data_IF_162047215186
#
_entry.id   IF_162047215186
#
_cell.length_a   1.000
_cell.length_b   1.000
_cell.length_c   1.000
_cell.angle_alpha   90.00
_cell.angle_beta   90.00
_cell.angle_gamma   90.00
#
_symmetry.space_group_name_H-M   'P 1'
#
loop_
_entity.id
_entity.type
_entity.pdbx_description
1 polymer ?
#
# COMPACT_ATOMS: atom_id res chain seq x y z
N UNK A 1 39.89 40.90 -22.39
CA UNK A 1 40.90 40.01 -22.77
C UNK A 1 40.68 39.26 -21.21
N UNK A 2 39.81 38.01 -20.92
CA UNK A 2 39.88 37.59 -19.36
C UNK A 2 39.75 35.59 -19.52
N UNK A 3 40.87 35.43 -18.56
CA UNK A 3 40.92 34.11 -18.88
C UNK A 3 40.45 33.35 -18.35
N UNK A 4 40.08 32.08 -19.38
CA UNK A 4 39.69 30.94 -19.24
C UNK A 4 39.98 30.22 -18.37
N UNK A 5 39.50 29.88 -16.94
CA UNK A 5 40.09 28.64 -16.18
C UNK A 5 39.22 27.37 -16.70
N UNK A 6 40.10 26.77 -17.18
CA UNK A 6 39.86 25.04 -17.46
C UNK A 6 39.78 24.29 -16.05
N UNK A 7 39.04 23.58 -15.44
CA UNK A 7 38.82 22.80 -14.37
C UNK A 7 38.97 21.85 -14.94
N UNK A 8 39.88 20.58 -15.38
CA UNK A 8 40.09 19.17 -15.44
C UNK A 8 39.53 18.96 -14.09
N UNK A 9 38.72 18.11 -13.67
CA UNK A 9 37.97 17.66 -12.99
C UNK A 9 38.44 16.20 -12.90
N UNK A 10 38.89 15.84 -11.74
CA UNK A 10 39.81 14.52 -11.91
C UNK A 10 38.60 13.63 -11.23
N UNK A 11 38.24 12.66 -12.41
CA UNK A 11 37.50 11.56 -11.39
C UNK A 11 37.90 10.56 -10.99
N UNK A 12 37.84 11.22 -9.05
CA UNK A 12 38.53 9.78 -8.23
C UNK A 12 37.54 8.57 -8.25
N UNK A 13 37.42 7.78 -9.75
CA UNK A 13 37.18 6.64 -9.48
C UNK A 13 37.70 5.25 -8.50
N UNK A 14 36.69 5.87 -7.18
CA UNK A 14 36.40 4.69 -5.71
C UNK A 14 36.06 3.47 -6.57
N UNK A 15 36.57 2.68 -6.62
CA UNK A 15 35.62 1.30 -7.23
C UNK A 15 36.08 0.54 -6.36
N UNK A 16 34.30 0.41 -5.78
CA UNK A 16 34.26 -0.98 -4.80
C UNK A 16 33.34 -2.01 -6.03
N UNK A 17 34.09 -2.59 -6.73
CA UNK A 17 33.18 -3.44 -7.57
C UNK A 17 32.69 -4.45 -6.86
N UNK A 18 30.91 -4.03 -6.50
CA UNK A 18 30.37 -5.70 -6.28
C UNK A 18 30.11 -6.13 -7.54
N UNK A 19 30.74 -7.90 -7.60
CA UNK A 19 30.47 -7.77 -9.05
C UNK A 19 29.12 -7.65 -9.63
N UNK A 20 29.18 -7.55 -10.87
CA UNK A 20 27.77 -7.49 -11.48
C UNK A 20 27.04 -8.71 -11.60
N UNK A 21 25.56 -8.04 -10.88
CA UNK A 21 24.42 -9.48 -11.25
C UNK A 21 24.89 -10.37 -12.74
N UNK A 22 25.14 -11.04 -13.06
CA UNK A 22 25.02 -11.82 -14.46
C UNK A 22 23.89 -11.84 -14.65
N UNK A 23 23.52 -11.16 -16.33
CA UNK A 23 22.19 -11.13 -17.03
C UNK A 23 21.32 -12.63 -16.96
N UNK A 24 22.60 -13.75 -16.67
CA UNK A 24 21.95 -14.83 -17.02
C UNK A 24 21.43 -15.14 -15.12
N UNK A 25 21.04 -14.44 -14.44
CA UNK A 25 20.58 -14.79 -13.02
C UNK A 25 19.39 -14.00 -12.92
N UNK A 26 18.52 -13.03 -14.47
CA UNK A 26 17.70 -12.28 -13.99
C UNK A 26 16.33 -12.83 -14.44
N UNK A 27 15.42 -13.17 -14.41
CA UNK A 27 13.93 -13.82 -14.70
C UNK A 27 13.61 -13.09 -15.60
N UNK A 28 12.96 -13.68 -16.78
CA UNK A 28 12.38 -12.77 -17.92
C UNK A 28 11.43 -12.08 -17.52
N UNK A 29 10.54 -12.04 -16.62
CA UNK A 29 9.51 -10.50 -16.76
C UNK A 29 10.35 -9.95 -15.65
N UNK A 30 11.71 -9.85 -15.13
CA UNK A 30 12.33 -8.70 -14.48
C UNK A 30 13.54 -7.98 -15.55
N UNK A 31 13.89 -6.87 -14.88
CA UNK A 31 15.19 -6.29 -15.32
C UNK A 31 15.91 -5.63 -14.31
N UNK A 32 17.17 -5.20 -14.39
CA UNK A 32 18.24 -4.65 -13.45
C UNK A 32 18.23 -3.04 -13.66
N UNK A 33 17.49 -2.40 -12.71
CA UNK A 33 17.62 -0.72 -12.29
C UNK A 33 19.08 -0.97 -11.90
N UNK A 34 20.03 0.14 -12.45
CA UNK A 34 21.37 0.20 -11.58
C UNK A 34 21.26 1.55 -11.54
N UNK A 35 21.31 1.97 -10.34
CA UNK A 35 21.23 2.98 -9.44
C UNK A 35 22.49 3.81 -9.93
N UNK A 36 23.23 3.38 -10.02
CA UNK A 36 24.54 4.26 -10.34
C UNK A 36 24.53 5.26 -11.26
N UNK A 37 23.88 4.49 -12.65
CA UNK A 37 23.69 5.22 -13.99
C UNK A 37 22.79 6.32 -13.59
N UNK A 38 21.81 6.59 -12.78
CA UNK A 38 21.38 7.97 -12.67
C UNK A 38 21.40 8.79 -11.17
N UNK A 39 22.99 7.99 -10.35
CA UNK A 39 23.30 9.18 -9.82
C UNK A 39 23.58 11.06 -9.78
N UNK A 40 23.95 10.74 -11.20
CA UNK A 40 24.42 11.95 -11.90
C UNK A 40 23.65 11.79 -13.18
N UNK A 41 22.75 12.04 -13.46
CA UNK A 41 21.96 12.80 -14.96
C UNK A 41 22.53 13.60 -16.13
N UNK A 42 22.45 13.67 -17.22
CA UNK A 42 22.99 14.60 -17.99
C UNK A 42 22.31 15.81 -18.08
N UNK A 43 20.93 15.68 -17.02
CA UNK A 43 20.52 17.36 -17.06
C UNK A 43 18.95 16.81 -15.86
N UNK A 44 19.11 17.76 -15.05
CA UNK A 44 18.16 17.39 -13.87
C UNK A 44 16.89 18.62 -14.09
N UNK A 45 15.55 18.24 -14.36
CA UNK A 45 14.27 19.23 -14.41
C UNK A 45 14.20 19.75 -12.66
N UNK A 46 13.64 21.19 -13.33
CA UNK A 46 13.01 22.09 -11.95
C UNK A 46 11.86 21.60 -11.12
N UNK A 47 11.67 21.35 -9.80
CA UNK A 47 11.03 20.74 -9.51
C UNK A 47 9.38 20.80 -9.94
N UNK A 48 8.96 21.86 -11.07
CA UNK A 48 7.38 22.33 -11.45
C UNK A 48 7.70 21.79 -12.91
N UNK A 49 8.54 20.74 -13.16
CA UNK A 49 8.35 20.20 -14.11
C UNK A 49 9.01 18.35 -14.15
N UNK A 50 9.40 18.38 -13.14
CA UNK A 50 9.89 16.83 -12.64
C UNK A 50 9.92 16.67 -11.10
N UNK A 51 8.71 16.45 -10.81
CA UNK A 51 8.17 16.01 -9.21
C UNK A 51 7.75 14.42 -9.14
N UNK A 52 7.33 14.32 -7.54
CA UNK A 52 6.91 12.98 -7.08
C UNK A 52 5.21 12.51 -8.47
N UNK A 53 4.60 13.39 -9.17
CA UNK A 53 3.65 13.03 -10.58
C UNK A 53 4.58 12.52 -11.53
N UNK A 54 5.63 12.96 -11.97
CA UNK A 54 5.90 12.32 -13.00
C UNK A 54 6.88 11.32 -12.80
N UNK A 55 6.85 10.32 -14.37
CA UNK A 55 7.27 8.94 -14.09
C UNK A 55 8.73 9.45 -14.28
N UNK A 56 9.63 8.65 -13.46
CA UNK A 56 10.67 8.19 -13.42
C UNK A 56 11.17 7.07 -14.36
N UNK A 57 11.66 7.64 -15.48
CA UNK A 57 12.97 6.24 -16.75
C UNK A 57 13.60 6.39 -16.13
N UNK A 58 14.62 5.41 -15.19
CA UNK A 58 15.86 4.84 -15.60
C UNK A 58 16.40 4.70 -16.78
N UNK A 59 17.89 5.39 -17.14
CA UNK A 59 18.73 5.49 -18.02
C UNK A 59 19.05 3.47 -18.27
N UNK A 60 18.76 3.49 -19.58
CA UNK A 60 18.87 2.12 -20.30
C UNK A 60 17.31 1.36 -20.28
N UNK A 61 16.04 2.09 -19.46
CA UNK A 61 14.75 1.70 -19.98
C UNK A 61 13.93 2.61 -20.79
N UNK A 62 12.63 1.85 -21.36
CA UNK A 62 11.96 2.81 -21.81
C UNK A 62 10.23 2.58 -21.07
N UNK A 63 9.58 3.37 -20.66
CA UNK A 63 8.57 3.29 -20.49
C UNK A 63 8.18 1.73 -20.55
N UNK A 64 7.74 1.51 -21.80
CA UNK A 64 7.24 -0.11 -22.47
C UNK A 64 8.08 -1.04 -21.99
N UNK A 65 9.53 -0.89 -21.94
CA UNK A 65 10.41 -2.31 -21.16
C UNK A 65 9.95 -2.20 -19.74
N UNK A 66 9.49 -0.92 -18.91
CA UNK A 66 9.47 -1.02 -17.49
C UNK A 66 7.87 -1.44 -17.34
N UNK A 67 7.26 -2.07 -18.27
CA UNK A 67 5.52 -2.64 -18.08
C UNK A 67 5.69 -4.26 -18.84
N UNK A 68 6.63 -4.00 -19.80
CA UNK A 68 6.62 -5.75 -20.40
C UNK A 68 7.90 -6.64 -19.29
N UNK A 69 8.83 -5.82 -18.43
CA UNK A 69 8.96 -6.36 -17.42
C UNK A 69 9.47 -5.74 -16.18
N UNK A 70 8.13 -5.95 -15.39
CA UNK A 70 7.57 -5.46 -14.09
C UNK A 70 8.27 -5.80 -12.50
N UNK A 71 8.98 -6.61 -12.69
CA UNK A 71 10.05 -6.92 -11.66
C UNK A 71 11.54 -6.27 -11.72
N UNK A 72 11.05 -4.55 -11.62
CA UNK A 72 12.34 -3.80 -10.97
C UNK A 72 13.53 -4.17 -10.23
N UNK A 73 14.58 -4.95 -10.45
CA UNK A 73 15.41 -5.26 -9.56
C UNK A 73 16.58 -4.42 -9.23
N UNK A 74 16.75 -3.18 -8.13
CA UNK A 74 16.94 -2.20 -7.78
C UNK A 74 18.65 -3.03 -6.66
N UNK A 75 18.61 -4.17 -6.07
CA UNK A 75 19.08 -5.31 -5.46
C UNK A 75 19.07 -6.55 -5.61
N UNK A 76 20.28 -7.35 -5.81
CA UNK A 76 19.88 -8.91 -6.31
C UNK A 76 18.94 -9.53 -4.44
N UNK A 77 18.79 -8.63 -3.31
CA UNK A 77 18.16 -9.40 -2.14
C UNK A 77 16.78 -9.19 -3.21
N UNK A 78 16.08 -8.68 -3.98
CA UNK A 78 14.79 -8.85 -4.48
C UNK A 78 15.01 -9.99 -5.32
N UNK A 79 15.98 -10.70 -5.97
CA UNK A 79 15.61 -11.94 -6.70
C UNK A 79 15.11 -13.27 -5.34
N UNK A 80 15.43 -13.05 -4.45
CA UNK A 80 14.92 -14.23 -3.46
C UNK A 80 13.48 -13.49 -3.20
N UNK A 81 12.64 -12.11 -3.28
CA UNK A 81 11.43 -12.12 -3.12
C UNK A 81 10.84 -12.27 -4.27
N UNK A 82 11.28 -12.34 -5.36
CA UNK A 82 10.27 -12.61 -6.66
C UNK A 82 10.60 -14.36 -7.06
N UNK A 83 11.95 -14.89 -6.75
CA UNK A 83 12.06 -15.97 -7.20
C UNK A 83 12.65 -16.48 -8.76
N UNK A 84 12.60 -17.54 -9.58
CA UNK A 84 12.82 -17.77 -10.64
C UNK A 84 12.26 -17.51 -11.90
N UNK A 85 10.48 -17.63 -11.40
CA UNK A 85 9.88 -17.43 -12.49
C UNK A 85 8.34 -16.37 -11.77
N UNK A 86 8.38 -15.59 -11.70
CA UNK A 86 7.26 -14.42 -10.96
C UNK A 86 6.81 -14.17 -12.43
N UNK A 87 5.66 -14.15 -11.91
CA UNK A 87 4.70 -13.54 -13.02
C UNK A 87 3.82 -12.11 -12.80
N UNK A 88 3.10 -11.50 -13.34
CA UNK A 88 2.20 -10.33 -13.18
C UNK A 88 1.20 -10.27 -14.08
N UNK A 89 0.07 -10.69 -13.82
CA UNK A 89 -1.28 -10.62 -14.78
C UNK A 89 -2.55 -9.85 -14.41
N UNK A 90 -2.72 -9.28 -15.27
CA UNK A 90 -3.68 -8.17 -15.16
C UNK A 90 -5.02 -8.81 -15.04
N UNK A 91 -5.54 -9.13 -13.84
CA UNK A 91 -7.12 -10.04 -14.38
C UNK A 91 -8.33 -9.50 -14.08
N UNK A 92 -8.40 -8.16 -14.03
CA UNK A 92 -9.57 -7.50 -14.54
C UNK A 92 -9.06 -5.82 -14.44
N UNK A 93 -10.41 -5.34 -15.68
CA UNK A 93 -10.16 -4.14 -15.27
C UNK A 93 -11.55 -3.65 -15.45
N UNK A 94 -11.85 -2.21 -15.37
CA UNK A 94 -12.87 -1.30 -15.65
C UNK A 94 -12.33 -0.07 -16.60
N UNK A 95 -13.23 0.22 -17.41
CA UNK A 95 -12.49 1.62 -18.41
C UNK A 95 -12.56 2.56 -17.71
N UNK A 96 -13.47 3.39 -16.34
CA UNK A 96 -13.38 4.11 -16.33
C UNK A 96 -12.96 4.00 -14.60
N UNK A 97 -14.06 4.23 -14.29
CA UNK A 97 -14.34 4.11 -12.52
C UNK A 97 -13.33 3.04 -11.86
N UNK A 98 -12.65 3.29 -10.68
CA UNK A 98 -11.36 2.79 -10.39
C UNK A 98 -12.22 1.66 -9.26
N UNK A 99 -12.33 0.59 -9.57
CA UNK A 99 -13.46 -0.16 -8.98
C UNK A 99 -11.94 -1.19 -7.99
N UNK A 100 -10.73 -1.08 -8.20
CA UNK A 100 -9.72 -1.62 -7.50
C UNK A 100 -8.80 -0.67 -6.56
N UNK A 101 -9.33 -0.22 -5.86
CA UNK A 101 -8.24 0.54 -4.91
C UNK A 101 -7.86 0.19 -3.46
N UNK A 102 -8.78 -0.28 -2.64
CA UNK A 102 -8.37 -0.38 -1.23
C UNK A 102 -8.17 -2.21 -0.73
N UNK A 103 -8.41 -2.31 0.39
CA UNK A 103 -8.57 -3.31 1.35
C UNK A 103 -8.49 -4.26 1.04
N UNK A 104 -7.32 -4.90 0.30
CA UNK A 104 -7.10 -6.30 -0.05
C UNK A 104 -6.38 -6.95 1.15
N UNK A 105 -7.78 -8.02 1.12
CA UNK A 105 -7.93 -9.13 1.90
C UNK A 105 -7.83 -10.31 1.38
N UNK A 106 -7.19 -11.55 2.14
CA UNK A 106 -7.09 -13.14 1.67
C UNK A 106 -7.69 -13.46 2.87
N UNK A 107 -9.10 -14.24 2.67
CA UNK A 107 -9.94 -15.16 3.69
C UNK A 107 -9.13 -16.55 3.25
N UNK A 108 -8.18 -17.01 4.10
CA UNK A 108 -8.12 -18.47 4.03
C UNK A 108 -9.12 -19.28 4.19
N UNK A 109 -10.36 -18.82 4.98
CA UNK A 109 -12.00 -20.08 5.08
C UNK A 109 -12.15 -19.69 3.98
N UNK A 110 -12.20 -19.23 2.86
CA UNK A 110 -12.86 -19.25 1.92
C UNK A 110 -12.09 -19.51 0.18
N UNK A 111 -10.82 -19.23 0.82
CA UNK A 111 -9.64 -18.83 -0.69
C UNK A 111 -10.13 -17.64 -1.55
N UNK A 112 -10.72 -17.24 -0.87
CA UNK A 112 -11.06 -15.29 -1.66
C UNK A 112 -10.43 -14.25 -1.12
N UNK A 113 -10.55 -13.37 -2.06
CA UNK A 113 -9.94 -11.89 -2.17
C UNK A 113 -10.36 -11.13 -2.08
N UNK A 114 -10.81 -9.91 -1.08
CA UNK A 114 -11.78 -8.71 -0.63
C UNK A 114 -10.89 -7.44 -1.21
N UNK A 115 -11.00 -6.95 -1.75
CA UNK A 115 -11.03 -5.63 -1.90
C UNK A 115 -12.39 -4.78 -2.41
N UNK A 116 -12.17 -3.14 -2.29
CA UNK A 116 -13.47 -2.45 -1.98
C UNK A 116 -13.05 -1.21 -3.23
N UNK A 117 -13.69 -0.54 -3.95
CA UNK A 117 -13.51 0.86 -3.96
C UNK A 117 -14.71 1.74 -2.80
N UNK A 118 -13.70 2.51 -2.26
CA UNK A 118 -14.53 3.83 -1.20
C UNK A 118 -14.75 4.73 -2.22
N UNK A 119 -15.54 6.18 -1.51
CA UNK A 119 -15.24 7.21 -2.06
C UNK A 119 -14.71 8.14 -2.43
N UNK A 120 -14.53 8.36 -3.23
CA UNK A 120 -12.88 9.57 -3.92
C UNK A 120 -13.77 11.23 -3.89
N UNK A 121 -12.80 12.34 -4.53
CA UNK A 121 -13.65 13.27 -4.63
C UNK A 121 -14.15 13.43 -5.33
N UNK A 122 -15.20 14.26 -5.37
CA UNK A 122 -16.46 14.50 -6.77
C UNK A 122 -16.17 14.50 -8.28
N UNK A 123 -14.89 14.52 -8.74
CA UNK A 123 -14.62 14.95 -10.13
C UNK A 123 -13.16 13.37 -10.53
N UNK A 124 -13.15 12.69 -9.58
CA UNK A 124 -12.74 11.59 -9.60
C UNK A 124 -13.43 10.12 -9.97
N UNK A 125 -14.48 10.58 -11.19
CA UNK A 125 -15.09 9.02 -11.65
C UNK A 125 -16.17 8.55 -10.35
N UNK A 126 -15.76 8.75 -8.92
CA UNK A 126 -16.38 8.20 -7.98
C UNK A 126 -17.05 9.19 -7.22
N UNK A 127 -17.58 8.98 -5.93
CA UNK A 127 -18.31 9.81 -4.94
C UNK A 127 -19.66 9.38 -4.59
N UNK A 128 -20.15 9.43 -3.44
CA UNK A 128 -20.86 8.85 -2.78
C UNK A 128 -22.32 7.89 -3.06
N UNK A 129 -22.25 8.47 -4.61
CA UNK A 129 -23.94 7.61 -5.39
C UNK A 129 -22.87 6.22 -5.84
N UNK A 130 -21.24 6.36 -6.15
CA UNK A 130 -20.79 5.24 -6.68
C UNK A 130 -19.99 4.56 -5.97
N UNK A 131 -19.83 4.60 -4.18
CA UNK A 131 -18.98 4.19 -3.73
C UNK A 131 -19.63 2.83 -2.60
N UNK A 132 -18.63 2.58 -1.57
CA UNK A 132 -19.13 1.82 -0.90
C UNK A 132 -19.45 0.44 -1.27
N UNK A 133 -18.46 -0.07 -2.02
CA UNK A 133 -18.39 -1.22 -3.14
C UNK A 133 -17.13 -2.13 -2.44
N UNK A 134 -18.09 -3.39 -1.84
CA UNK A 134 -16.99 -4.88 -1.59
C UNK A 134 -17.07 -5.30 -2.93
N UNK A 135 -15.78 -6.34 -3.20
CA UNK A 135 -15.60 -7.07 -4.12
C UNK A 135 -14.77 -8.09 -3.74
N UNK A 136 -15.36 -9.38 -4.74
CA UNK A 136 -13.93 -11.00 -4.49
C UNK A 136 -13.76 -11.20 -5.78
N UNK A 137 -12.66 -11.70 -5.70
CA UNK A 137 -12.51 -12.90 -6.65
C UNK A 137 -11.90 -14.18 -5.77
N UNK A 138 -12.03 -15.74 -6.57
CA UNK A 138 -11.57 -16.51 -6.14
C UNK A 138 -9.99 -16.64 -6.86
N UNK A 139 -9.19 -17.22 -5.39
CA UNK A 139 -7.76 -17.18 -5.64
C UNK A 139 -7.48 -18.54 -6.86
N UNK A 140 -8.46 -19.32 -6.65
CA UNK A 140 -8.07 -20.44 -7.69
C UNK A 140 -7.87 -20.17 -8.96
N UNK A 141 -9.46 -19.42 -9.34
CA UNK A 141 -9.48 -18.68 -10.52
C UNK A 141 -8.25 -18.28 -10.78
N UNK A 142 -7.96 -16.84 -10.14
CA UNK A 142 -6.52 -16.06 -10.41
C UNK A 142 -5.39 -16.85 -10.55
N UNK A 143 -5.53 -17.86 -10.10
CA UNK A 143 -4.20 -18.74 -9.67
C UNK A 143 -3.89 -19.51 -11.49
N UNK A 144 -5.03 -20.14 -11.84
CA UNK A 144 -5.24 -20.52 -13.62
C UNK A 144 -4.99 -19.73 -14.40
N UNK A 145 -4.87 -18.51 -14.57
CA UNK A 145 -4.69 -17.67 -15.32
C UNK A 145 -3.57 -16.85 -15.22
N UNK A 146 -2.59 -17.25 -14.58
CA UNK A 146 -1.17 -16.77 -13.95
C UNK A 146 0.24 -16.68 -15.04
N UNK A 147 -0.20 -17.70 -15.73
CA UNK A 147 0.84 -17.64 -16.90
C UNK A 147 0.58 -16.96 -17.94
N UNK A 148 -0.35 -15.69 -18.12
CA UNK A 148 -0.35 -14.76 -18.74
C UNK A 148 -0.26 -13.63 -18.52
N UNK A 149 0.00 -12.57 -19.56
CA UNK A 149 0.00 -11.05 -18.90
C UNK A 149 -0.94 -10.35 -18.77
N UNK A 150 -2.23 -10.46 -19.37
CA UNK A 150 -3.62 -10.27 -19.25
C UNK A 150 -4.29 -11.10 -19.59
N UNK A 151 -5.36 -11.44 -18.84
CA UNK A 151 -6.19 -12.18 -18.57
C UNK A 151 -7.97 -11.30 -18.13
N UNK A 152 -7.91 -9.91 -18.57
CA UNK A 152 -9.32 -9.87 -18.46
C UNK A 152 -10.36 -10.32 -18.47
N UNK A 153 -11.59 -10.46 -18.06
CA UNK A 153 -12.65 -11.27 -17.99
C UNK A 153 -12.60 -13.05 -17.91
N UNK A 154 -11.58 -13.66 -17.75
CA UNK A 154 -11.30 -15.12 -17.35
C UNK A 154 -11.39 -15.24 -15.37
N UNK A 155 -11.24 -14.15 -14.75
CA UNK A 155 -11.55 -14.29 -13.35
C UNK A 155 -12.65 -13.43 -13.47
N UNK A 156 -13.88 -13.95 -12.12
CA UNK A 156 -15.06 -13.51 -12.12
C UNK A 156 -15.01 -12.62 -10.70
N UNK A 157 -14.88 -11.48 -11.15
CA UNK A 157 -15.40 -10.44 -9.78
C UNK A 157 -16.54 -10.25 -9.64
N UNK A 158 -16.79 -11.02 -8.30
CA UNK A 158 -18.47 -10.57 -7.56
C UNK A 158 -18.12 -9.08 -6.85
N UNK A 159 -19.41 -8.53 -7.04
CA UNK A 159 -19.95 -7.57 -5.55
C UNK A 159 -20.15 -8.56 -4.53
N UNK A 160 -20.00 -7.61 -3.32
CA UNK A 160 -20.62 -8.35 -1.72
C UNK A 160 -21.25 -7.83 -1.09
N UNK A 161 -22.86 -7.93 -0.99
CA UNK A 161 -23.87 -7.63 -0.92
C UNK A 161 -23.89 -7.72 0.83
N UNK A 162 -23.01 -6.85 1.47
CA UNK A 162 -22.60 -6.78 3.30
C UNK A 162 -23.83 -6.47 3.72
N UNK A 163 -24.55 -7.00 5.01
CA UNK A 163 -25.73 -6.79 5.78
C UNK A 163 -25.51 -6.43 7.36
N UNK A 164 -25.84 -5.54 7.96
CA UNK A 164 -25.69 -3.94 7.10
C UNK A 164 -24.48 -3.67 6.66
N UNK A 165 -24.66 -2.67 5.49
CA UNK A 165 -23.93 -1.99 4.33
C UNK A 165 -22.39 -1.58 5.24
N UNK A 166 -21.15 -1.86 4.80
CA UNK A 166 -19.99 -1.34 5.93
C UNK A 166 -19.94 0.07 4.70
N UNK A 167 -20.35 0.75 5.41
CA UNK A 167 -20.17 2.37 5.18
C UNK A 167 -18.71 3.06 4.56
N UNK A 168 -18.31 3.21 3.28
CA UNK A 168 -17.16 3.45 2.77
C UNK A 168 -15.93 2.98 3.16
N UNK A 169 -16.32 1.50 2.80
CA UNK A 169 -14.64 0.47 3.56
C UNK A 169 -13.60 0.88 2.77
N UNK A 170 -12.66 1.53 3.22
CA UNK A 170 -11.17 2.04 3.20
C UNK A 170 -10.27 0.67 3.43
N UNK A 171 -9.52 0.54 4.24
CA UNK A 171 -8.33 -0.71 4.36
C UNK A 171 -9.29 -1.85 5.28
N UNK A 172 -8.61 -2.49 5.66
CA UNK A 172 -9.27 -3.98 6.00
C UNK A 172 -7.94 -4.77 6.28
N UNK A 173 -8.53 -5.86 7.18
CA UNK A 173 -7.08 -7.09 7.89
C UNK A 173 -8.11 -7.99 8.26
N UNK A 174 -7.49 -9.52 8.32
CA UNK A 174 -8.19 -10.40 8.78
C UNK A 174 -8.43 -10.42 10.66
N UNK A 175 -9.45 -10.85 11.19
CA UNK A 175 -9.67 -10.61 12.08
C UNK A 175 -10.22 -11.98 12.54
N UNK A 176 -10.04 -12.28 13.66
CA UNK A 176 -10.19 -13.96 13.70
C UNK A 176 -11.00 -14.94 13.09
N UNK A 177 -11.02 -14.76 11.75
CA UNK A 177 -11.81 -15.60 10.95
C UNK A 177 -12.35 -14.66 10.24
N UNK A 178 -12.77 -13.51 10.56
CA UNK A 178 -13.07 -12.37 9.94
C UNK A 178 -12.81 -11.25 9.47
N UNK A 179 -13.85 -10.44 8.36
CA UNK A 179 -12.65 -9.35 8.35
C UNK A 179 -13.19 -8.26 8.37
N UNK A 180 -11.93 -7.41 9.46
CA UNK A 180 -12.28 -5.95 9.75
C UNK A 180 -12.09 -4.84 8.94
N UNK A 181 -12.77 -4.05 8.59
CA UNK A 181 -12.57 -2.94 8.00
C UNK A 181 -12.34 -1.68 8.87
N UNK A 182 -11.64 -0.45 8.44
CA UNK A 182 -11.98 0.52 8.51
C UNK A 182 -12.77 1.56 7.23
N UNK A 183 -13.93 2.19 8.01
CA UNK A 183 -14.82 2.19 7.04
C UNK A 183 -14.97 4.19 7.66
N UNK A 184 -14.88 4.98 6.61
CA UNK A 184 -14.52 6.73 6.44
C UNK A 184 -15.74 7.16 7.48
N UNK A 185 -16.85 7.03 7.16
CA UNK A 185 -18.12 7.21 7.33
C UNK A 185 -18.97 7.82 5.95
N UNK A 186 -19.83 8.51 6.56
CA UNK A 186 -20.56 9.59 5.39
C UNK A 186 -21.48 10.87 5.89
N UNK A 187 -21.10 11.96 5.41
CA UNK A 187 -21.72 13.47 6.08
C UNK A 187 -21.37 13.38 7.38
N UNK A 188 -22.59 14.35 7.83
CA UNK A 188 -22.45 14.37 9.19
C UNK A 188 -23.14 13.53 10.60
N UNK A 189 -23.93 12.31 9.95
CA UNK A 189 -24.80 11.75 11.02
C UNK A 189 -24.32 10.64 10.96
N UNK A 190 -23.59 9.73 9.70
CA UNK A 190 -22.65 8.43 9.67
C UNK A 190 -21.08 8.35 10.17
N UNK A 191 -20.99 7.94 11.17
CA UNK A 191 -19.57 8.17 11.66
C UNK A 191 -18.96 7.32 10.87
N UNK A 192 -17.25 7.66 10.88
CA UNK A 192 -16.42 6.82 10.99
C UNK A 192 -16.06 5.65 11.41
N UNK A 193 -16.53 4.04 11.32
CA UNK A 193 -16.16 2.90 12.16
C UNK A 193 -15.48 1.64 11.34
N UNK A 194 -15.22 0.82 12.54
CA UNK A 194 -14.46 -0.40 12.73
C UNK A 194 -15.67 -1.17 12.36
N UNK A 195 -15.69 -2.06 11.45
CA UNK A 195 -16.76 -3.02 10.92
C UNK A 195 -16.43 -4.48 10.85
N UNK A 196 -16.46 -5.29 11.60
CA UNK A 196 -16.25 -6.68 11.44
C UNK A 196 -17.20 -7.66 10.46
N UNK A 197 -16.98 -7.96 9.32
CA UNK A 197 -17.84 -8.99 8.23
C UNK A 197 -17.01 -10.10 8.41
N UNK A 198 -18.42 -11.00 8.18
CA UNK A 198 -18.45 -12.50 7.82
C UNK A 198 -17.62 -12.77 6.25
N UNK A 199 -16.55 -13.28 5.94
CA UNK A 199 -16.22 -13.53 4.57
C UNK A 199 -17.08 -14.84 3.92
N UNK A 200 -18.46 -14.93 4.77
CA UNK A 200 -19.20 -16.11 3.89
C UNK A 200 -20.46 -15.38 3.95
N UNK A 201 -21.42 -16.10 2.70
CA UNK A 201 -23.06 -15.55 2.92
C UNK A 201 -23.78 -15.76 4.05
N UNK A 202 -24.49 -14.99 4.85
CA UNK A 202 -24.77 -13.87 3.99
C UNK A 202 -23.92 -12.65 4.48
N UNK A 203 -22.59 -12.56 4.82
CA UNK A 203 -22.13 -11.11 4.46
C UNK A 203 -22.41 -10.54 5.78
N UNK A 204 -23.14 -11.14 6.89
CA UNK A 204 -23.20 -10.00 8.01
C UNK A 204 -22.05 -9.47 9.03
N UNK A 205 -22.51 -8.11 8.90
CA UNK A 205 -21.46 -7.04 9.69
C UNK A 205 -21.64 -6.69 10.81
N UNK A 206 -20.82 -5.92 11.70
CA UNK A 206 -20.99 -5.97 13.09
C UNK A 206 -20.15 -3.93 13.58
N UNK A 207 -20.57 -3.41 13.91
CA UNK A 207 -19.63 -2.33 13.86
C UNK A 207 -19.20 -2.52 15.68
N UNK A 208 -17.53 -2.34 15.74
CA UNK A 208 -17.14 -2.60 17.08
C UNK A 208 -16.44 -1.20 17.50
N UNK A 209 -16.24 -0.31 16.77
CA UNK A 209 -15.72 1.01 17.34
C UNK A 209 -16.51 1.94 16.57
N UNK A 210 -16.84 3.27 17.01
CA UNK A 210 -17.14 4.32 15.89
C UNK A 210 -16.80 5.82 16.66
N UNK A 211 -16.18 5.60 17.64
CA UNK A 211 -16.33 7.30 18.36
C UNK A 211 -14.59 7.24 19.69
N UNK A 212 -14.08 8.17 19.78
CA UNK A 212 -13.08 8.44 20.43
C UNK A 212 -13.76 9.34 21.73
N UNK A 213 -14.58 8.31 23.37
CA UNK A 213 -14.64 9.41 24.42
C UNK A 213 -16.36 10.18 23.82
N UNK A 214 -16.96 10.00 22.95
CA UNK A 214 -18.68 10.50 21.91
C UNK A 214 -18.02 11.51 21.00
N UNK A 215 -16.97 11.77 20.52
CA UNK A 215 -15.90 12.31 19.42
C UNK A 215 -16.22 11.42 17.97
N UNK A 216 -16.53 12.04 17.17
CA UNK A 216 -16.51 10.97 15.95
C UNK A 216 -14.97 11.18 15.32
N UNK A 217 -14.79 10.15 15.12
CA UNK A 217 -13.61 9.88 14.57
C UNK A 217 -13.15 10.92 12.75
N UNK A 218 -12.18 11.09 12.26
CA UNK A 218 -12.13 11.87 11.30
C UNK A 218 -12.33 11.26 9.66
N UNK A 219 -11.96 9.99 9.76
CA UNK A 219 -12.23 9.13 8.48
C UNK A 219 -10.83 8.03 8.87
N UNK A 220 -11.33 6.99 9.24
CA UNK A 220 -10.93 5.41 9.46
C UNK A 220 -10.17 5.31 8.23
N UNK A 221 -8.75 5.22 7.85
CA UNK A 221 -8.46 4.96 6.90
C UNK A 221 -7.88 3.27 6.78
N UNK A 222 -7.04 3.06 7.33
CA UNK A 222 -6.26 1.35 7.23
C UNK A 222 -6.41 0.70 8.88
N UNK A 223 -6.40 -0.57 9.18
CA UNK A 223 -5.88 -1.59 10.25
C UNK A 223 -5.26 -2.62 9.98
N UNK A 224 -4.75 -2.74 11.26
CA UNK A 224 -3.64 -3.45 11.32
C UNK A 224 -4.26 -4.38 12.87
N UNK A 225 -3.63 -5.60 12.71
CA UNK A 225 -3.77 -6.19 14.01
C UNK A 225 -2.62 -6.75 14.22
N UNK A 226 -2.15 -6.94 15.65
CA UNK A 226 -0.60 -6.84 16.17
C UNK A 226 -0.58 -8.18 16.70
N UNK A 227 0.37 -8.87 15.87
CA UNK A 227 0.74 -10.17 15.74
C UNK A 227 0.90 -11.21 16.86
N UNK A 228 1.19 -10.66 18.50
CA UNK A 228 1.50 -11.00 19.65
C UNK A 228 0.13 -11.21 20.88
N UNK A 229 -0.19 -9.20 20.85
CA UNK A 229 -1.18 -9.04 21.97
C UNK A 229 -2.45 -8.73 21.36
N UNK A 230 -2.63 -9.19 20.13
CA UNK A 230 -4.04 -9.66 19.25
C UNK A 230 -4.98 -7.64 19.46
N UNK A 231 -4.38 -7.02 19.74
CA UNK A 231 -4.85 -5.64 19.09
C UNK A 231 -5.11 -4.77 18.13
N UNK A 232 -6.02 -3.85 17.89
CA UNK A 232 -6.66 -3.39 17.23
C UNK A 232 -6.07 -2.05 16.51
N UNK A 233 -5.01 -2.01 15.75
CA UNK A 233 -4.59 -0.52 15.38
C UNK A 233 -4.70 0.30 14.06
N UNK A 234 -5.07 1.61 14.09
CA UNK A 234 -6.14 2.07 13.05
C UNK A 234 -5.42 3.29 13.11
N UNK A 235 -5.58 3.02 11.99
CA UNK A 235 -5.27 5.62 11.26
C UNK A 235 -6.46 6.30 11.54
N UNK A 236 -6.59 7.15 12.06
CA UNK A 236 -7.71 8.22 11.31
C UNK A 236 -6.94 9.53 10.96
N UNK A 237 -7.48 9.85 9.70
CA UNK A 237 -7.27 10.89 9.16
C UNK A 237 -8.08 11.74 8.50
N UNK A 238 -7.96 12.80 8.25
CA UNK A 238 -8.50 14.09 7.00
C UNK A 238 -9.34 13.62 5.69
N UNK A 239 -9.04 12.20 4.67
CA UNK A 239 -9.72 11.97 3.96
C UNK A 239 -10.99 12.23 3.20
N UNK A 240 -12.15 11.90 4.51
CA UNK A 240 -13.25 12.27 3.71
C UNK A 240 -13.35 13.55 3.93
N UNK A 241 -12.88 14.63 4.86
CA UNK A 241 -13.44 16.09 4.57
C UNK A 241 -12.20 17.01 3.22
N UNK A 242 -11.14 16.12 2.80
CA UNK A 242 -10.21 16.68 2.21
C UNK A 242 -10.67 16.37 0.51
N UNK A 243 -11.44 15.17 0.24
CA UNK A 243 -11.97 14.15 -0.69
C UNK A 243 -13.82 14.86 -0.71
N UNK A 244 -13.86 15.53 0.25
CA UNK A 244 -15.49 16.33 0.45
C UNK A 244 -16.92 15.54 0.26
N UNK A 245 -16.86 14.51 1.12
CA UNK A 245 -18.07 13.02 1.45
C UNK A 245 -17.93 13.42 3.00
N UNK A 246 -17.24 14.26 4.07
CA UNK A 246 -17.18 14.27 5.87
C UNK A 246 -17.06 15.64 5.91
N UNK A 247 -17.93 16.05 6.97
CA UNK A 247 -17.59 17.28 7.85
C UNK A 247 -15.96 17.40 8.16
N UNK A 248 -15.99 18.98 8.16
CA UNK A 248 -14.11 19.61 8.78
C UNK A 248 -13.66 18.60 10.30
N UNK A 249 -12.55 18.12 10.02
CA UNK A 249 -12.09 17.24 11.00
C UNK A 249 -12.48 17.65 12.64
N UNK A 250 -12.74 16.77 13.70
CA UNK A 250 -12.88 16.99 15.12
C UNK A 250 -11.91 16.40 16.06
N UNK A 251 -10.66 16.14 15.56
CA UNK A 251 -9.68 15.20 15.85
C UNK A 251 -8.31 15.46 15.23
N UNK A 252 -7.24 15.33 15.82
CA UNK A 252 -5.60 15.50 14.96
C UNK A 252 -5.70 13.23 14.35
N UNK A 253 -5.05 13.89 13.44
CA UNK A 253 -4.68 12.87 12.23
C UNK A 253 -3.16 12.25 13.04
N UNK A 254 -3.88 10.59 13.28
CA UNK A 254 -2.91 9.81 14.26
C UNK A 254 -3.53 8.63 14.36
N UNK A 255 -2.58 7.87 15.18
CA UNK A 255 -2.61 6.19 14.96
C UNK A 255 -3.23 5.84 16.20
N UNK A 256 -4.20 5.21 16.38
CA UNK A 256 -5.42 4.49 17.58
C UNK A 256 -4.72 3.15 17.79
N UNK A 257 -5.26 3.09 19.19
CA UNK A 257 -5.26 1.15 19.36
C UNK A 257 -6.51 0.94 20.50
N UNK A 258 -7.06 0.42 19.86
CA UNK A 258 -8.28 -0.10 20.33
C UNK A 258 -7.97 -1.69 20.73
N UNK A 259 -8.02 -1.88 22.43
CA UNK A 259 -8.06 -3.36 22.85
C UNK A 259 -9.16 -4.21 23.02
N UNK A 260 -9.51 -4.86 22.23
CA UNK A 260 -11.24 -5.34 21.94
C UNK A 260 -11.54 -6.30 23.30
N UNK A 261 -10.59 -6.40 24.28
CA UNK A 261 -11.05 -7.24 25.58
C UNK A 261 -11.68 -6.31 26.96
N UNK A 262 -11.10 -4.97 27.12
CA UNK A 262 -10.97 -4.14 27.54
C UNK A 262 -11.90 -2.78 27.35
N UNK A 263 -12.01 -2.77 25.63
CA UNK A 263 -12.86 -2.02 25.44
C UNK A 263 -12.30 -0.19 25.31
N UNK A 264 -10.84 -0.89 25.77
CA UNK A 264 -9.82 0.21 25.84
C UNK A 264 -9.82 1.28 24.63
N UNK A 265 -9.97 2.58 24.17
CA UNK A 265 -9.03 3.10 23.31
C UNK A 265 -7.98 4.25 23.27
N UNK A 266 -7.24 4.09 22.87
CA UNK A 266 -5.54 4.95 23.17
C UNK A 266 -5.19 5.58 21.86
N UNK A 267 -4.63 6.70 22.19
CA UNK A 267 -3.50 7.64 20.81
C UNK A 267 -2.03 6.37 21.32
N UNK A 268 -1.62 6.28 20.34
CA UNK A 268 -0.33 5.65 20.55
C UNK A 268 0.38 5.94 19.49
N UNK A 269 0.75 6.93 18.58
CA UNK A 269 0.98 7.91 17.80
C UNK A 269 0.58 9.17 17.26
N UNK A 270 1.39 10.39 17.02
CA UNK A 270 0.92 11.45 16.39
C UNK A 270 2.37 12.01 15.61
N UNK A 271 1.73 13.15 15.18
CA UNK A 271 2.77 13.82 14.33
C UNK A 271 2.97 13.60 13.00
N UNK A 272 1.82 13.34 12.38
CA UNK A 272 2.03 12.23 10.98
C UNK A 272 1.23 13.63 10.36
N UNK A 273 1.46 14.07 9.18
CA UNK A 273 0.59 14.78 8.24
C UNK A 273 -0.75 14.03 7.73
N UNK A 274 -0.89 12.88 6.76
CA UNK A 274 -1.79 12.15 7.03
C UNK A 274 -1.71 10.90 7.10
N UNK A 275 -1.81 10.37 8.19
CA UNK A 275 -1.52 8.61 8.51
C UNK A 275 -2.30 8.07 7.58
N UNK A 276 -1.47 6.99 6.93
CA UNK A 276 -2.80 6.29 5.99
C UNK A 276 -2.42 4.89 6.64
N UNK A 277 -1.43 3.84 5.43
CA UNK A 277 -1.68 2.44 5.92
C UNK A 277 -0.56 2.09 7.12
N UNK A 278 -0.73 1.19 7.93
CA UNK A 278 -0.32 0.51 9.00
C UNK A 278 -0.03 -0.62 9.04
N UNK A 279 0.99 -1.06 9.39
CA UNK A 279 1.42 -3.00 9.24
C UNK A 279 2.78 -2.90 10.81
N UNK A 280 2.98 -4.62 10.75
CA UNK A 280 3.50 -4.87 12.00
C UNK A 280 4.45 -5.49 11.85
N UNK A 281 5.93 -5.60 12.12
CA UNK A 281 7.36 -6.59 11.91
C UNK A 281 6.14 -8.01 11.98
N UNK A 282 6.67 -9.14 11.33
CA UNK A 282 6.24 -10.42 11.49
C UNK A 282 6.56 -11.35 13.40
N UNK A 283 7.47 -10.16 13.55
CA UNK A 283 7.44 -10.90 15.00
C UNK A 283 6.49 -9.77 16.12
N UNK A 284 6.37 -8.11 15.27
CA UNK A 284 5.40 -7.59 16.54
C UNK A 284 6.82 -6.39 17.42
N UNK A 285 7.54 -6.54 16.84
CA UNK A 285 8.51 -5.65 17.35
C UNK A 285 8.48 -4.17 16.35
N UNK A 286 7.94 -3.93 15.89
CA UNK A 286 7.90 -2.71 14.98
C UNK A 286 6.50 -2.59 14.15
N UNK A 287 6.25 -1.29 14.64
CA UNK A 287 5.26 -1.07 13.86
C UNK A 287 5.24 -0.34 12.19
N UNK A 288 5.19 -0.35 11.04
CA UNK A 288 5.36 0.81 10.09
C UNK A 288 4.22 1.73 9.64
N UNK A 289 3.85 2.97 9.39
CA UNK A 289 2.71 3.29 9.14
C UNK A 289 3.17 4.63 8.03
N UNK A 290 2.68 4.34 7.10
CA UNK A 290 2.88 5.19 6.01
C UNK A 290 2.13 6.67 6.19
N UNK A 291 2.82 7.37 5.70
CA UNK A 291 2.45 9.41 5.98
C UNK A 291 2.15 9.99 4.37
N UNK A 292 1.57 10.21 3.89
CA UNK A 292 0.74 10.86 2.62
C UNK A 292 0.73 11.67 2.12
N UNK A 293 0.96 13.19 3.73
CA UNK A 293 1.24 14.39 3.64
C UNK A 293 1.54 15.49 2.33
N UNK A 294 2.18 14.41 1.59
CA UNK A 294 1.90 15.37 -0.08
C UNK A 294 1.35 15.72 -0.59
N UNK A 295 -0.09 14.96 -0.60
CA UNK A 295 -1.75 14.63 -1.03
C UNK A 295 -2.29 15.62 0.31
N UNK A 296 -2.82 16.95 0.01
CA UNK A 296 -4.07 17.28 0.33
C UNK A 296 -5.52 17.40 -0.23
N UNK A 297 -5.75 16.29 -0.90
CA UNK A 297 -6.83 16.31 -1.87
C UNK A 297 -7.02 17.90 -2.52
N UNK A 298 -8.16 18.21 -2.39
CA UNK A 298 -8.81 19.56 -3.09
C UNK A 298 -8.06 21.10 -2.30
N UNK A 299 -6.83 20.52 -1.50
CA UNK A 299 -5.87 21.61 -1.76
C UNK A 299 -4.86 21.29 -2.59
N UNK A 300 -4.67 20.36 -3.17
CA UNK A 300 -3.49 20.16 -3.83
C UNK A 300 -2.49 19.12 -2.96
N UNK A 301 -1.50 19.52 -4.08
CA UNK A 301 -0.66 18.61 -3.52
C UNK A 301 1.05 19.80 -3.19
N UNK A 302 1.60 19.30 -2.12
CA UNK A 302 2.89 19.80 -1.82
C UNK A 302 4.37 18.90 -1.47
N UNK A 303 4.93 18.96 -2.39
CA UNK A 303 5.98 18.13 -2.97
C UNK A 303 7.27 18.18 -1.74
N UNK A 304 7.01 19.33 -0.46
CA UNK A 304 7.97 19.77 0.60
C UNK A 304 7.42 18.53 1.43
N UNK A 305 5.88 18.33 1.56
CA UNK A 305 5.72 17.20 2.74
C UNK A 305 5.79 15.92 2.63
N UNK A 306 5.64 14.86 3.73
CA UNK A 306 5.77 13.68 3.85
C UNK A 306 5.41 12.94 2.39
N UNK A 307 5.47 12.01 2.11
CA UNK A 307 6.01 10.86 1.09
C UNK A 307 6.31 9.80 1.47
N UNK A 308 6.34 9.50 3.34
CA UNK A 308 7.41 8.44 3.94
C UNK A 308 6.54 7.75 4.68
N UNK A 309 7.43 6.33 5.11
CA UNK A 309 6.88 5.38 5.20
C UNK A 309 7.80 5.51 7.20
N UNK A 310 7.33 5.78 8.44
CA UNK A 310 7.85 5.85 9.11
C UNK A 310 8.00 4.70 10.49
N UNK A 311 8.91 4.29 11.02
CA UNK A 311 9.08 3.17 11.81
C UNK A 311 8.82 3.58 13.30
N UNK A 312 8.16 2.40 14.25
CA UNK A 312 8.09 2.68 15.43
C UNK A 312 8.91 1.43 16.20
N UNK A 313 9.48 1.20 17.23
CA UNK A 313 9.37 0.59 18.26
C UNK A 313 8.13 -0.03 19.15
N UNK A 314 7.77 -1.23 19.13
CA UNK A 314 6.50 -1.70 20.11
C UNK A 314 6.72 -2.18 21.07
N UNK A 315 6.36 -1.75 22.18
CA UNK A 315 6.52 -2.13 23.65
C UNK A 315 5.46 -3.52 24.34
N UNK A 316 6.06 -3.74 25.33
CA UNK A 316 5.07 -4.77 25.27
C UNK A 316 3.82 -4.64 26.14
N UNK A 317 3.50 -2.97 26.43
CA UNK A 317 2.26 -2.70 26.40
C UNK A 317 1.85 -2.18 25.64
N UNK A 318 1.97 -2.38 24.25
CA UNK A 318 1.15 -1.76 22.95
C UNK A 318 1.95 -0.43 22.95
N UNK A 319 2.61 0.21 23.33
CA UNK A 319 2.78 1.64 23.06
C UNK A 319 3.39 1.88 21.70
N UNK A 320 3.33 2.79 20.98
CA UNK A 320 4.83 3.46 20.00
C UNK A 320 5.40 3.95 20.39
N UNK A 321 6.82 4.14 20.10
CA UNK A 321 8.00 4.93 20.40
C UNK A 321 9.10 4.86 18.89
N UNK A 322 10.18 5.45 19.65
CA UNK A 322 11.10 5.79 18.58
C UNK A 322 10.98 6.06 17.22
N UNK A 323 9.94 6.72 16.96
CA UNK A 323 9.57 7.32 15.43
C UNK A 323 10.71 7.47 14.42
N UNK A 324 10.91 6.72 13.56
CA UNK A 324 11.64 7.48 12.59
C UNK A 324 11.40 7.42 10.85
N UNK A 325 12.34 7.97 10.52
CA UNK A 325 12.05 7.85 8.89
C UNK A 325 12.29 6.47 8.51
N UNK A 326 11.99 5.65 7.95
CA UNK A 326 11.96 3.92 7.25
C UNK A 326 12.19 4.12 5.46
N UNK A 327 11.43 4.97 5.03
CA UNK A 327 11.42 4.92 3.59
C UNK A 327 11.17 6.43 3.21
N UNK A 328 11.09 7.34 1.92
CA UNK A 328 10.67 8.39 1.56
C UNK A 328 10.94 7.65 -0.14
N UNK A 329 9.31 8.18 -0.48
CA UNK A 329 9.48 7.82 -1.94
C UNK A 329 9.59 8.28 -2.90
N UNK A 330 10.11 8.30 -4.19
CA UNK A 330 10.36 9.05 -5.04
C UNK A 330 9.07 9.51 -5.96
N UNK A 331 8.00 8.79 -6.26
CA UNK A 331 6.75 8.41 -7.18
C UNK A 331 5.52 8.39 -6.55
N UNK A 332 4.87 9.62 -6.19
CA UNK A 332 3.44 9.59 -5.46
C UNK A 332 3.38 9.67 -3.79
N UNK A 333 3.08 8.93 -3.23
CA UNK A 333 3.04 8.89 -1.54
C UNK A 333 2.88 6.60 -1.28
N UNK A 334 3.54 6.96 -0.35
CA UNK A 334 3.22 5.19 0.29
C UNK A 334 1.74 5.11 0.88
N UNK A 335 1.28 4.00 0.11
CA UNK A 335 -0.39 3.92 0.65
C UNK A 335 -0.82 2.98 1.90
N UNK A 336 -1.44 2.02 1.22
CA UNK A 336 -0.87 0.29 1.71
C UNK A 336 -0.05 0.22 1.84
N UNK A 337 0.33 -0.41 2.99
CA UNK A 337 1.64 -1.15 3.78
C UNK A 337 1.49 -2.40 4.32
N UNK A 338 2.41 -3.39 3.68
CA UNK A 338 2.46 -4.90 4.19
C UNK A 338 4.02 -5.01 4.63
N UNK A 339 3.86 -6.45 5.22
CA UNK A 339 5.68 -7.45 5.15
C UNK A 339 5.23 -8.89 5.00
N UNK A 340 6.44 -8.88 4.37
CA UNK A 340 6.48 -10.43 4.48
C UNK A 340 7.00 -11.13 5.82
N UNK A 341 7.09 -12.44 5.62
CA UNK A 341 7.37 -13.20 6.26
C UNK A 341 8.72 -12.87 7.16
N UNK A 342 9.76 -12.33 6.58
CA UNK A 342 11.11 -11.92 6.53
C UNK A 342 11.08 -10.91 7.41
N UNK A 343 10.40 -9.91 7.43
CA UNK A 343 10.18 -8.87 7.25
C UNK A 343 10.50 -7.27 6.62
N UNK A 344 10.60 -8.05 5.44
CA UNK A 344 10.52 -6.84 4.04
C UNK A 344 9.38 -6.35 4.13
N UNK A 345 9.16 -4.85 3.53
CA UNK A 345 8.46 -3.49 3.79
C UNK A 345 8.19 -3.72 2.64
N UNK A 346 6.64 -3.66 2.20
CA UNK A 346 6.42 -3.13 0.98
C UNK A 346 5.16 -1.96 1.41
N UNK A 347 5.44 -1.13 0.13
CA UNK A 347 3.87 -0.11 0.07
C UNK A 347 3.44 -0.28 -1.14
N UNK A 348 2.27 0.35 -1.53
CA UNK A 348 1.70 0.95 -2.32
C UNK A 348 2.40 2.42 -2.97
N UNK A 349 2.51 2.35 -4.05
CA UNK A 349 3.05 3.84 -4.54
C UNK A 349 2.36 4.21 -6.11
N UNK A 350 2.89 5.56 -6.55
CA UNK A 350 2.60 5.95 -7.82
C UNK A 350 3.14 5.23 -8.78
N UNK A 351 4.28 4.41 -8.69
CA UNK A 351 4.41 3.72 -10.03
C UNK A 351 4.46 2.03 -9.33
N UNK A 352 3.42 1.44 -8.70
CA UNK A 352 3.53 -0.26 -8.06
C UNK A 352 3.84 -0.37 -6.55
N UNK A 353 4.27 -1.24 -6.77
CA UNK A 353 4.87 -1.64 -5.18
C UNK A 353 6.03 -1.31 -4.79
N UNK A 354 6.57 -0.71 -3.95
CA UNK A 354 7.88 -0.80 -3.89
C UNK A 354 8.18 -1.77 -2.36
N UNK A 355 9.27 -2.43 -2.38
CA UNK A 355 10.09 -3.16 -1.68
C UNK A 355 11.25 -2.89 -0.76
N UNK A 356 11.68 -2.52 0.01
CA UNK A 356 12.63 -2.14 1.28
C UNK A 356 12.75 -3.28 2.32
N UNK A 357 14.05 -4.17 2.31
CA UNK A 357 14.63 -4.91 2.96
C UNK A 357 14.15 -4.10 4.83
N UNK A 358 14.64 -4.68 5.63
CA UNK A 358 14.33 -4.33 7.38
C UNK A 358 15.31 -3.46 7.70
N UNK A 359 16.43 -2.61 7.06
CA UNK A 359 17.00 -1.39 7.15
C UNK A 359 16.26 -0.14 6.66
N UNK A 360 15.35 -0.22 4.80
CA UNK A 360 14.79 0.47 4.87
C UNK A 360 15.16 0.73 3.40
N UNK A 361 16.51 -0.12 2.76
CA UNK A 361 17.23 -0.06 1.61
C UNK A 361 16.25 -0.72 0.28
N UNK A 362 15.68 -0.01 -0.23
CA UNK A 362 15.06 -0.19 -1.30
C UNK A 362 15.38 -0.81 -2.43
N UNK A 363 15.05 -2.66 -2.43
CA UNK A 363 15.71 -3.79 -3.09
C UNK A 363 14.94 -3.90 -4.43
N UNK A 364 13.83 -3.75 -4.81
CA UNK A 364 12.93 -3.33 -5.82
C UNK A 364 11.88 -3.05 -6.19
N UNK A 365 11.24 -3.28 -6.88
CA UNK A 365 9.56 -2.72 -7.57
C UNK A 365 8.89 -3.80 -7.96
N UNK A 366 8.05 -3.84 -7.33
CA UNK A 366 6.37 -4.58 -9.23
C UNK A 366 5.87 -3.73 -9.50
N UNK A 367 6.37 -3.09 -10.96
CA UNK A 367 6.12 -1.87 -11.58
C UNK A 367 4.32 -1.98 -12.26
N UNK A 368 3.54 -0.90 -11.61
CA UNK A 368 2.14 -0.85 -12.24
C UNK A 368 1.87 0.68 -12.80
N UNK A 369 1.93 0.74 -14.21
CA UNK A 369 2.38 2.49 -14.33
C UNK A 369 0.82 2.92 -14.30
N UNK A 370 -0.13 2.55 -13.47
CA UNK A 370 -1.08 3.22 -13.11
C UNK A 370 -1.37 3.35 -11.06
N UNK A 371 0.05 2.78 -10.65
CA UNK A 371 0.13 3.13 -9.26
C UNK A 371 -0.42 1.97 -8.63
N UNK A 372 -0.48 2.17 -7.53
CA UNK A 372 -1.11 1.04 -6.06
C UNK A 372 -1.60 2.01 -4.76
N UNK A 373 -2.61 1.75 -4.60
CA UNK A 373 -3.23 2.54 -3.43
C UNK A 373 -3.01 0.86 -2.75
N UNK A 374 -3.36 0.10 -2.79
CA UNK A 374 -3.31 -1.28 -1.98
C UNK A 374 -2.62 -2.35 -2.60
N UNK A 375 -2.13 -3.28 -1.79
CA UNK A 375 -2.33 -4.73 -2.50
C UNK A 375 -1.90 -6.04 -1.21
N UNK A 376 -1.98 -7.13 -1.11
CA UNK A 376 -1.27 -7.92 0.10
C UNK A 376 -1.03 -9.13 -0.63
N UNK A 377 -0.55 -9.95 0.31
CA UNK A 377 -0.40 -11.25 -0.11
C UNK A 377 -1.78 -12.01 0.11
N UNK A 378 -1.54 -13.20 -0.72
CA UNK A 378 -3.22 -14.52 -0.52
C UNK A 378 -2.72 -15.48 -0.64
N UNK A 379 -1.86 -16.49 0.62
CA UNK A 379 -1.40 -17.59 0.42
C UNK A 379 0.31 -17.46 0.29
N UNK A 380 0.57 -18.53 -0.23
CA UNK A 380 1.86 -18.61 -0.22
C UNK A 380 2.00 -18.45 -1.84
N UNK A 381 3.44 -17.48 -1.66
CA UNK A 381 4.02 -16.62 -3.38
C UNK A 381 3.08 -16.53 -4.07
N UNK A 382 2.25 -15.54 -3.55
CA UNK A 382 0.95 -15.11 -4.08
C UNK A 382 0.33 -13.88 -3.33
N UNK A 383 0.16 -12.61 -4.02
CA UNK A 383 -0.28 -11.43 -4.14
C UNK A 383 -1.09 -10.96 -5.33
N UNK A 384 -1.78 -10.10 -4.59
CA UNK A 384 -3.18 -9.36 -5.62
C UNK A 384 -2.94 -7.75 -5.19
N UNK A 385 -2.70 -7.15 -6.23
CA UNK A 385 -2.57 -5.43 -6.43
C UNK A 385 -3.74 -5.07 -7.02
N UNK A 386 -4.17 -3.77 -6.05
CA UNK A 386 -5.24 -2.97 -6.62
C UNK A 386 -4.40 -1.71 -7.61
N UNK A 387 -4.64 -1.40 -9.06
CA UNK A 387 -4.08 -0.41 -9.45
C UNK A 387 -5.09 0.27 -10.19
N UNK A 388 -6.45 1.04 -9.05
CA UNK A 388 -7.30 1.83 -9.66
C UNK A 388 -7.92 1.10 -10.51
N UNK A 389 -8.41 1.19 -11.68
CA UNK A 389 -8.35 0.75 -12.71
C UNK A 389 -8.36 -0.97 -13.18
N UNK A 390 -7.37 -1.23 -12.68
CA UNK A 390 -6.32 -2.76 -13.19
C UNK A 390 -6.45 -3.36 -12.01
N UNK A 391 -6.96 -4.80 -12.06
CA UNK A 391 -6.24 -5.50 -10.65
C UNK A 391 -5.68 -6.64 -11.07
N UNK A 392 -4.37 -6.65 -10.58
CA UNK A 392 -3.40 -7.68 -10.76
C UNK A 392 -3.21 -8.94 -10.16
N UNK A 393 -2.65 -10.09 -10.34
CA UNK A 393 -2.43 -11.23 -9.56
C UNK A 393 -1.52 -11.71 -10.19
N UNK A 394 -0.19 -11.44 -8.95
CA UNK A 394 1.04 -11.49 -9.16
C UNK A 394 1.78 -12.81 -8.28
N UNK A 395 2.65 -13.82 -9.14
CA UNK A 395 2.99 -14.83 -8.27
C UNK A 395 5.06 -14.72 -8.03
N UNK A 396 5.06 -15.18 -6.90
CA UNK A 396 6.71 -14.53 -6.23
C UNK A 396 6.94 -15.68 -5.01
N UNK A 397 8.37 -16.03 -4.88
CA UNK A 397 8.74 -17.00 -3.76
C UNK A 397 8.35 -16.30 -2.68
N UNK A 398 8.69 -14.99 -2.14
CA UNK A 398 7.98 -14.21 -0.71
C UNK A 398 6.86 -14.47 -0.03
N UNK A 399 6.67 -15.00 0.84
CA UNK A 399 5.18 -15.11 1.73
C UNK A 399 4.88 -14.30 2.56
N UNK A 400 3.48 -13.40 2.40
CA UNK A 400 3.36 -12.62 3.65
C UNK A 400 3.19 -12.89 5.14
N UNK A 401 3.35 -11.57 5.65
CA UNK A 401 3.78 -11.96 7.55
C UNK A 401 1.59 -12.21 7.84
N UNK A 402 1.29 -13.36 7.72
CA UNK A 402 -0.02 -13.30 8.46
C UNK A 402 -0.45 -13.03 10.33
N UNK A 403 -1.31 -12.66 10.95
CA UNK A 403 -1.76 -12.87 12.01
C UNK A 403 -2.31 -14.34 12.26
N UNK A 404 -1.29 -14.99 13.10
CA UNK A 404 -2.67 -16.31 12.84
C UNK A 404 -4.07 -15.99 13.76
N UNK A 405 -4.97 -16.22 13.01
CA UNK A 405 -6.23 -15.68 13.31
C UNK A 405 -7.28 -16.86 14.49
N UNK A 406 -6.28 -17.81 15.08
CA UNK A 406 -6.70 -18.75 16.27
C UNK A 406 -6.46 -17.92 17.55
N UNK A 407 -7.32 -16.72 18.12
CA UNK A 407 -7.90 -16.88 19.31
C UNK A 407 -8.31 -14.91 19.29
#
# INVERSE_FOLDING_TARGET
>A
MTPQLSSVATLLLLGSFLAPVSSSEIPPQAQLIDQRAFNVLPATQPPAEFNAKSPFVPPGSTGDSLSQKPFHVYDKEFLKIIGETPTLTRIAHSPKDPLYHEAVVWSKGTDEVFFVQNAGAKNASTGLEKSAIIQKISLAEAAAVSDKSDAVGLVNVAVVDSSPQVINPNGATNYRGQILYAGEGQGDNVPPALWVMNPKEPFNTTVILNNYFGRQFNSLNDVAIHPKNKDIYFTDTIYGYVQDFRPAPGLQDQVYRFNPVTGAVTVVADGFDHPNGLTFSPDGKHAYVADTGIDSGFFGLNFTRPASVYRFDVKDDGTLENRKTFAFVHSGAPDGIHCDSKGNVYAGCGDGVHVWNRSGKLIGKIYVPSGTANFNFAGQGKMVICGETDLYYATLAADGSYVDSEM
#
